data_IF_422501601249
#
_entry.id   IF_422501601249
#
_cell.length_a   1.000
_cell.length_b   1.000
_cell.length_c   1.000
_cell.angle_alpha   90.00
_cell.angle_beta   90.00
_cell.angle_gamma   90.00
#
_symmetry.space_group_name_H-M   'P 1'
#
loop_
_entity.id
_entity.type
_entity.pdbx_description
1 polymer ?
#
# COMPACT_ATOMS: atom_id res chain seq x y z
N UNK A 1 3.30 27.59 0.69
CA UNK A 1 3.07 26.12 0.86
C UNK A 1 1.50 26.14 0.74
N UNK A 2 1.23 25.35 -0.19
CA UNK A 2 -0.41 24.99 -0.74
C UNK A 2 -0.31 23.63 0.16
N UNK A 3 -1.12 23.34 1.37
CA UNK A 3 -1.35 21.93 1.59
C UNK A 3 -2.87 21.64 1.34
N UNK A 4 -2.38 20.99 0.34
CA UNK A 4 -4.21 20.29 -0.27
C UNK A 4 -4.19 18.62 0.80
N UNK A 5 -5.19 18.58 1.28
CA UNK A 5 -5.40 17.73 2.40
C UNK A 5 -7.24 17.30 1.32
N UNK A 6 -7.28 16.08 0.99
CA UNK A 6 -8.37 15.61 0.75
C UNK A 6 -9.25 14.98 1.54
N UNK A 7 -10.73 15.60 1.65
CA UNK A 7 -11.60 14.99 2.48
C UNK A 7 -12.08 13.74 2.57
N UNK A 8 -11.53 12.66 3.01
CA UNK A 8 -11.73 11.45 3.36
C UNK A 8 -12.66 10.40 3.56
N UNK A 9 -13.48 10.02 2.46
CA UNK A 9 -14.90 8.77 3.45
C UNK A 9 -14.45 8.26 4.35
N UNK A 10 -15.43 7.92 5.55
CA UNK A 10 -15.31 7.02 6.41
C UNK A 10 -14.69 5.66 6.38
N UNK A 11 -13.49 6.13 7.43
CA UNK A 11 -12.68 4.60 7.28
C UNK A 11 -11.45 4.83 6.59
N UNK A 12 -11.20 6.11 5.75
CA UNK A 12 -10.10 6.02 4.72
C UNK A 12 -9.41 7.35 5.49
N UNK A 13 -8.05 7.18 5.02
CA UNK A 13 -6.90 8.42 5.85
C UNK A 13 -5.72 8.34 4.90
N UNK A 14 -4.93 9.28 5.22
CA UNK A 14 -3.87 9.50 4.37
C UNK A 14 -3.48 10.84 3.89
N UNK A 15 -2.98 11.24 3.40
CA UNK A 15 -2.68 12.53 2.46
C UNK A 15 -3.48 12.47 0.89
N UNK A 16 -4.04 11.73 0.40
CA UNK A 16 -4.93 11.28 -0.81
C UNK A 16 -6.11 9.85 -0.57
N UNK A 17 -5.83 10.11 0.81
CA UNK A 17 -7.19 8.60 1.25
C UNK A 17 -6.91 7.92 0.71
N UNK A 18 -5.37 7.27 0.83
CA UNK A 18 -5.15 5.87 0.25
C UNK A 18 -5.56 4.90 1.09
N UNK A 19 -5.26 5.11 2.51
CA UNK A 19 -5.52 3.84 3.73
C UNK A 19 -6.84 4.21 4.07
N UNK A 20 -7.21 2.69 3.21
CA UNK A 20 -8.42 2.37 3.60
C UNK A 20 -9.17 1.27 4.10
N UNK A 21 -10.45 1.12 4.89
CA UNK A 21 -10.30 -0.51 5.30
C UNK A 21 -9.85 -1.78 4.82
N UNK A 22 -9.76 -1.75 3.32
CA UNK A 22 -9.06 -3.26 2.82
C UNK A 22 -7.39 -3.58 3.87
N UNK A 23 -7.33 -1.93 3.75
CA UNK A 23 -5.41 -2.16 4.00
C UNK A 23 -5.34 -2.08 5.62
N UNK A 24 -6.61 -2.27 6.31
CA UNK A 24 -6.50 -2.90 7.93
C UNK A 24 -5.67 -4.16 8.01
N UNK A 25 -5.94 -4.61 7.12
CA UNK A 25 -5.49 -6.28 7.27
C UNK A 25 -3.68 -6.22 7.28
N UNK A 26 -2.82 -6.25 8.40
CA UNK A 26 -1.53 -5.40 8.08
C UNK A 26 -0.69 -6.97 7.37
N UNK A 27 -1.55 -7.70 6.67
CA UNK A 27 -1.07 -8.98 5.87
C UNK A 27 -0.47 -9.12 4.57
N UNK A 28 -1.73 -7.94 3.74
CA UNK A 28 -1.70 -7.22 2.63
C UNK A 28 -0.44 -7.41 2.01
N UNK A 29 0.85 -6.34 2.32
CA UNK A 29 2.11 -6.52 2.06
C UNK A 29 2.53 -6.97 2.91
N UNK A 30 3.86 -7.83 2.29
CA UNK A 30 5.23 -8.33 2.87
C UNK A 30 6.38 -7.47 3.15
N UNK A 31 7.14 -7.58 3.84
CA UNK A 31 8.48 -7.06 3.68
C UNK A 31 8.40 -5.84 3.46
N UNK A 32 7.34 -5.45 4.46
CA UNK A 32 7.15 -3.31 4.87
C UNK A 32 6.71 -2.64 3.83
N UNK A 33 5.66 -3.15 2.45
CA UNK A 33 5.00 -2.56 1.55
C UNK A 33 3.89 -1.87 2.42
N UNK A 34 3.94 -0.91 1.43
CA UNK A 34 2.72 0.44 1.57
C UNK A 34 1.54 -0.09 0.92
N UNK A 35 0.42 -0.77 1.93
CA UNK A 35 -0.58 -1.02 1.45
C UNK A 35 -1.66 0.92 0.80
N UNK A 36 -2.17 0.42 -0.10
CA UNK A 36 -2.54 1.53 -1.16
C UNK A 36 -4.07 1.32 -1.45
N UNK A 37 -5.81 1.88 -1.08
CA UNK A 37 -6.87 1.72 -2.24
C UNK A 37 -6.34 2.18 -3.46
N UNK A 38 -7.01 2.05 -4.72
CA UNK A 38 -6.57 2.19 -5.74
C UNK A 38 -8.49 1.72 -6.10
N UNK A 39 -9.09 1.77 -5.91
CA UNK A 39 -10.71 1.35 -6.09
C UNK A 39 -11.79 0.92 -5.11
N UNK A 40 -13.00 0.88 -4.86
CA UNK A 40 -13.57 0.36 -4.36
C UNK A 40 -12.94 -0.95 -3.54
N UNK A 41 -13.04 -1.90 -4.36
CA UNK A 41 -12.73 -3.51 -4.17
C UNK A 41 -11.49 -3.72 -4.36
N UNK A 42 -10.38 -2.50 -4.52
CA UNK A 42 -9.31 -2.86 -4.98
C UNK A 42 -8.10 -2.31 -4.29
N UNK A 43 -6.89 -3.24 -3.80
CA UNK A 43 -5.52 -2.27 -3.10
C UNK A 43 -4.89 -2.87 -3.81
N UNK A 44 -3.47 -2.05 -3.85
CA UNK A 44 -1.96 -2.22 -3.97
C UNK A 44 -0.77 -2.23 -2.90
N UNK A 45 -0.11 -3.00 -3.10
CA UNK A 45 1.24 -2.88 -2.51
C UNK A 45 1.95 -1.95 -3.15
N UNK A 46 2.76 -0.63 -2.46
CA UNK A 46 4.06 -0.11 -3.22
C UNK A 46 4.97 -0.76 -2.33
N UNK A 47 5.73 -1.66 -3.42
CA UNK A 47 6.86 -2.43 -2.46
C UNK A 47 8.12 -1.45 -2.19
N UNK A 48 8.68 -1.65 -1.13
CA UNK A 48 10.25 -1.11 -0.69
C UNK A 48 11.28 -1.21 -1.82
N UNK A 49 12.30 -0.73 -2.10
CA UNK A 49 13.59 -1.07 -2.84
C UNK A 49 14.29 -2.93 -2.49
N UNK A 50 14.35 -3.71 -3.68
CA UNK A 50 14.87 -4.89 -3.36
C UNK A 50 13.54 -6.06 -3.17
N UNK A 51 12.23 -5.68 -2.84
CA UNK A 51 11.21 -6.10 -3.05
C UNK A 51 10.44 -6.05 -4.22
N UNK A 52 9.61 -7.28 -4.57
CA UNK A 52 8.70 -7.53 -5.86
C UNK A 52 7.39 -8.30 -5.71
N UNK A 53 6.13 -8.40 -6.39
CA UNK A 53 5.27 -9.53 -6.08
C UNK A 53 4.08 -8.29 -6.03
N UNK A 54 3.14 -8.59 -6.24
CA UNK A 54 1.84 -8.28 -5.60
C UNK A 54 1.87 -7.81 -4.00
N UNK A 55 2.21 -8.51 -3.54
CA UNK A 55 2.46 -8.05 -2.12
C UNK A 55 3.72 -7.88 -1.43
N UNK A 56 4.57 -7.07 -2.46
CA UNK A 56 6.07 -7.49 -1.85
C UNK A 56 6.55 -8.77 -1.43
N UNK A 57 6.32 -9.86 -1.88
CA UNK A 57 6.64 -11.30 -1.07
C UNK A 57 7.63 -11.70 -2.02
N UNK A 58 8.19 -11.12 -2.41
CA UNK A 58 9.93 -12.10 -3.67
C UNK A 58 10.90 -10.27 -3.62
N UNK A 59 12.15 -11.24 -2.72
CA UNK A 59 12.84 -10.64 -2.59
C UNK A 59 13.79 -10.31 -3.75
N UNK A 60 14.55 -9.53 -4.15
CA UNK A 60 15.47 -9.45 -5.22
C UNK A 60 16.60 -9.86 -5.16
N UNK A 61 17.20 -10.52 -3.87
CA UNK A 61 18.43 -11.64 -3.85
C UNK A 61 17.67 -13.23 -4.00
N UNK A 62 16.74 -12.94 -3.43
CA UNK A 62 16.50 -14.96 -3.87
C UNK A 62 16.36 -14.97 -4.96
N UNK A 63 15.96 -14.25 -5.48
CA UNK A 63 16.28 -14.29 -7.43
C UNK A 63 17.63 -14.25 -7.74
N UNK A 64 18.75 -14.26 -7.27
CA UNK A 64 20.26 -14.47 -7.96
C UNK A 64 20.57 -15.45 -7.26
N UNK A 65 20.24 -16.53 -6.72
CA UNK A 65 20.11 -18.38 -6.23
C UNK A 65 20.18 -19.33 -7.49
#
# INVERSE_FOLDING_TARGET
MTAYYCDCYAGFSGLDCGNGPLCKDSHICENGGTCKHIGDNAVTCICPAGFRGNKCEISEYDEIT
#
